data_IF_309945758784
#
_entry.id   IF_309945758784
#
_cell.length_a   1.000
_cell.length_b   1.000
_cell.length_c   1.000
_cell.angle_alpha   90.00
_cell.angle_beta   90.00
_cell.angle_gamma   90.00
#
_symmetry.space_group_name_H-M   'P 1'
#
loop_
_entity.id
_entity.type
_entity.pdbx_description
1 polymer ?
#
# COMPACT_ATOMS: atom_id res chain seq x y z
N UNK A 1 -71.00 14.28 1.68
CA UNK A 1 -69.76 14.89 2.78
C UNK A 1 -68.59 14.62 2.33
N UNK A 2 -68.18 16.53 2.04
CA UNK A 2 -66.87 17.25 2.04
C UNK A 2 -65.93 16.17 2.88
N UNK A 3 -64.78 15.77 2.52
CA UNK A 3 -63.50 14.90 3.43
C UNK A 3 -62.71 16.41 3.54
N UNK A 4 -62.18 16.48 5.27
CA UNK A 4 -61.82 17.65 5.81
C UNK A 4 -60.30 17.54 5.13
N UNK A 5 -60.01 18.47 4.57
CA UNK A 5 -58.81 18.88 3.67
C UNK A 5 -57.59 19.24 4.37
N UNK A 6 -56.18 19.17 4.91
CA UNK A 6 -55.54 19.26 6.11
C UNK A 6 -55.22 20.47 5.61
N UNK A 7 -54.69 21.47 6.62
CA UNK A 7 -53.77 23.01 6.28
C UNK A 7 -52.62 22.79 5.79
N UNK A 8 -52.19 21.33 6.27
CA UNK A 8 -50.56 20.98 6.01
C UNK A 8 -50.51 20.23 4.80
N UNK A 9 -51.37 19.79 3.65
CA UNK A 9 -51.74 19.50 2.82
C UNK A 9 -50.99 19.97 1.46
N UNK A 10 -49.87 19.11 0.97
CA UNK A 10 -49.44 19.73 -0.31
C UNK A 10 -50.05 20.83 -1.38
N UNK A 11 -51.57 20.04 -1.53
CA UNK A 11 -52.85 20.65 -2.41
C UNK A 11 -52.97 22.36 -1.36
N UNK A 12 -53.18 22.17 -0.08
CA UNK A 12 -53.61 23.26 0.64
C UNK A 12 -52.26 24.23 0.18
N UNK A 13 -51.00 24.14 0.58
CA UNK A 13 -50.01 24.82 0.00
C UNK A 13 -49.59 25.30 -1.20
N UNK A 14 -50.16 25.10 -2.31
CA UNK A 14 -50.05 25.43 -3.36
C UNK A 14 -51.21 26.17 -4.08
N UNK A 15 -52.12 26.69 -3.23
CA UNK A 15 -53.28 27.25 -3.56
C UNK A 15 -52.99 29.07 -2.14
N UNK A 16 -51.89 28.72 -1.76
CA UNK A 16 -51.90 30.10 -1.05
C UNK A 16 -50.40 30.82 -1.83
N UNK A 17 -49.67 30.77 -2.23
CA UNK A 17 -48.74 31.11 -3.57
C UNK A 17 -49.59 31.98 -3.78
N UNK A 18 -49.69 33.46 -4.05
CA UNK A 18 -49.98 34.51 -4.90
C UNK A 18 -48.89 34.63 -5.93
N UNK A 19 -49.50 34.57 -6.65
CA UNK A 19 -48.63 34.47 -8.21
C UNK A 19 -48.82 35.79 -8.47
N UNK A 20 -48.49 36.70 -7.60
CA UNK A 20 -47.69 37.79 -7.92
C UNK A 20 -46.47 38.40 -7.97
N UNK A 21 -45.79 37.35 -8.69
CA UNK A 21 -44.26 37.90 -8.94
C UNK A 21 -44.38 38.56 -10.24
N UNK A 22 -43.63 39.49 -10.26
CA UNK A 22 -43.15 40.58 -11.19
C UNK A 22 -42.92 39.71 -12.42
N UNK A 23 -44.34 39.09 -13.39
CA UNK A 23 -44.23 39.12 -14.78
C UNK A 23 -43.80 39.50 -15.94
N UNK A 24 -43.22 40.88 -15.46
CA UNK A 24 -42.76 41.83 -16.04
C UNK A 24 -41.46 41.45 -17.21
N UNK A 25 -40.73 39.86 -16.93
CA UNK A 25 -39.35 39.42 -17.56
C UNK A 25 -40.25 38.42 -18.75
N UNK A 26 -41.53 38.51 -18.64
CA UNK A 26 -42.08 37.30 -19.53
C UNK A 26 -42.75 37.81 -21.20
N UNK A 27 -42.70 39.19 -21.08
CA UNK A 27 -43.09 40.18 -22.10
C UNK A 27 -41.26 40.65 -22.91
N UNK A 28 -40.59 40.26 -22.51
CA UNK A 28 -39.56 40.36 -23.20
C UNK A 28 -38.95 39.79 -24.25
N UNK A 29 -38.51 40.13 -25.26
CA UNK A 29 -38.30 39.23 -26.81
C UNK A 29 -37.00 38.71 -26.77
N UNK A 30 -37.04 37.30 -26.25
CA UNK A 30 -35.75 36.67 -26.35
C UNK A 30 -35.66 36.32 -27.87
N UNK A 31 -34.07 36.68 -28.23
CA UNK A 31 -33.71 36.94 -29.47
C UNK A 31 -33.13 35.60 -30.46
N UNK A 32 -33.90 34.20 -29.57
CA UNK A 32 -33.77 32.66 -30.40
C UNK A 32 -34.99 32.13 -29.94
N UNK A 33 -35.90 31.25 -31.30
CA UNK A 33 -36.94 30.58 -30.66
C UNK A 33 -36.28 28.69 -30.15
N UNK A 34 -35.69 29.44 -28.49
CA UNK A 34 -35.23 28.55 -28.11
C UNK A 34 -36.66 27.29 -27.44
N UNK A 35 -38.46 27.55 -27.49
CA UNK A 35 -39.08 26.56 -27.56
C UNK A 35 -38.80 25.11 -27.49
N UNK A 36 -38.22 24.89 -29.07
CA UNK A 36 -38.24 23.71 -29.69
C UNK A 36 -36.68 23.18 -28.97
N UNK A 37 -35.78 23.91 -28.96
CA UNK A 37 -34.24 23.31 -28.19
C UNK A 37 -34.46 22.60 -26.80
N UNK A 38 -35.54 23.47 -25.67
CA UNK A 38 -35.90 23.58 -24.69
C UNK A 38 -37.23 22.10 -24.95
N UNK A 39 -38.00 22.26 -25.76
CA UNK A 39 -38.76 20.78 -26.06
C UNK A 39 -37.89 19.57 -26.43
N UNK A 40 -36.78 19.81 -26.84
CA UNK A 40 -35.74 18.87 -27.25
C UNK A 40 -34.96 18.29 -26.03
N UNK A 41 -34.48 18.96 -25.14
CA UNK A 41 -33.94 19.14 -24.42
C UNK A 41 -34.21 18.59 -22.99
N UNK A 42 -35.88 19.02 -22.87
CA UNK A 42 -36.77 17.87 -21.94
C UNK A 42 -36.91 16.66 -22.46
N UNK A 43 -37.23 16.57 -23.60
CA UNK A 43 -38.14 14.80 -24.38
C UNK A 43 -36.16 14.14 -23.79
N UNK A 44 -34.87 14.99 -24.51
CA UNK A 44 -33.98 14.17 -23.68
C UNK A 44 -33.65 13.93 -22.82
N UNK A 45 -33.55 14.70 -21.76
CA UNK A 45 -33.49 14.12 -20.07
C UNK A 45 -34.57 13.42 -19.43
N UNK A 46 -35.71 13.34 -19.81
CA UNK A 46 -36.96 12.58 -19.37
C UNK A 46 -36.45 11.36 -19.81
N UNK A 47 -36.25 11.00 -21.08
CA UNK A 47 -36.04 9.06 -22.23
C UNK A 47 -34.46 8.96 -21.10
N UNK A 48 -33.40 9.71 -21.02
CA UNK A 48 -32.05 9.30 -19.96
C UNK A 48 -32.46 8.90 -18.76
N UNK A 49 -33.29 9.58 -18.13
CA UNK A 49 -33.85 9.75 -16.94
C UNK A 49 -34.17 8.27 -16.66
N UNK A 50 -35.23 7.86 -17.60
CA UNK A 50 -36.23 6.50 -17.62
C UNK A 50 -35.44 5.44 -17.84
N UNK A 51 -34.18 5.91 -19.14
CA UNK A 51 -33.14 4.59 -19.18
C UNK A 51 -32.22 4.45 -17.77
N UNK A 52 -32.04 5.05 -17.11
CA UNK A 52 -31.02 5.37 -16.10
C UNK A 52 -31.90 4.64 -14.64
N UNK A 53 -33.42 4.80 -14.66
CA UNK A 53 -34.17 4.14 -13.96
C UNK A 53 -34.34 2.30 -13.93
N UNK A 54 -34.29 2.19 -15.21
CA UNK A 54 -34.92 1.04 -16.53
C UNK A 54 -33.41 -0.39 -15.56
N UNK A 55 -32.74 0.69 -16.19
CA UNK A 55 -31.24 0.09 -15.58
C UNK A 55 -31.16 -0.36 -14.26
N UNK A 56 -31.45 0.93 -13.65
CA UNK A 56 -31.29 0.25 -11.96
C UNK A 56 -32.21 -0.76 -11.68
N UNK A 57 -33.63 -0.54 -11.88
CA UNK A 57 -34.43 -1.61 -11.53
C UNK A 57 -34.15 -2.89 -12.45
N UNK A 58 -33.95 -3.27 -13.35
CA UNK A 58 -33.30 -4.50 -14.19
C UNK A 58 -32.25 -4.98 -13.15
N UNK A 59 -31.12 -4.11 -12.61
CA UNK A 59 -29.82 -4.27 -11.72
C UNK A 59 -30.99 -4.77 -10.35
N UNK A 60 -31.52 -4.41 -9.81
CA UNK A 60 -32.15 -4.10 -8.42
C UNK A 60 -33.31 -5.89 -8.62
N UNK A 61 -33.66 -5.93 -9.83
CA UNK A 61 -34.88 -7.22 -10.91
C UNK A 61 -33.88 -8.58 -10.64
N UNK A 62 -32.38 -8.13 -11.45
CA UNK A 62 -31.71 -9.44 -11.30
C UNK A 62 -30.73 -9.57 -10.04
N UNK A 63 -30.54 -8.29 -9.35
CA UNK A 63 -30.29 -9.39 -7.67
C UNK A 63 -31.08 -9.75 -6.80
N UNK A 64 -32.06 -9.50 -6.93
CA UNK A 64 -33.97 -9.64 -6.11
C UNK A 64 -34.07 -10.97 -6.50
N UNK A 65 -34.20 -11.24 -7.80
CA UNK A 65 -34.59 -12.53 -8.66
C UNK A 65 -33.50 -13.72 -8.04
N UNK A 66 -32.35 -13.14 -7.74
CA UNK A 66 -31.68 -14.26 -7.07
C UNK A 66 -31.61 -14.00 -5.47
N UNK A 67 -33.06 -14.12 -4.92
CA UNK A 67 -33.17 -14.91 -3.38
C UNK A 67 -31.89 -15.27 -3.09
N UNK A 68 -30.63 -15.37 -2.82
CA UNK A 68 -29.78 -16.62 -2.16
C UNK A 68 -30.60 -16.92 -1.29
N UNK A 69 -30.79 -18.46 -1.64
CA UNK A 69 -31.32 -19.39 -0.09
C UNK A 69 -30.23 -19.57 0.55
N UNK A 70 -30.55 -19.54 2.12
CA UNK A 70 -29.68 -19.68 3.30
C UNK A 70 -28.14 -20.69 2.53
N UNK A 71 -28.79 -21.13 1.86
CA UNK A 71 -27.49 -22.25 1.44
C UNK A 71 -26.06 -21.08 0.21
N UNK A 72 -26.99 -20.40 -0.46
CA UNK A 72 -25.99 -19.88 -1.18
C UNK A 72 -25.37 -19.01 -0.48
N UNK A 73 -25.90 -17.95 0.45
CA UNK A 73 -25.46 -17.11 0.93
C UNK A 73 -24.02 -17.99 1.46
N UNK A 74 -24.59 -18.33 2.45
CA UNK A 74 -23.18 -19.16 3.27
C UNK A 74 -22.00 -19.65 1.85
N UNK A 75 -22.08 -20.05 0.89
CA UNK A 75 -21.02 -20.67 0.17
C UNK A 75 -20.44 -18.97 -0.26
N UNK A 76 -21.60 -18.27 -0.55
CA UNK A 76 -20.78 -16.56 -1.31
C UNK A 76 -20.23 -16.15 -0.26
N UNK A 77 -20.13 -16.28 1.35
CA UNK A 77 -19.44 -15.86 2.56
C UNK A 77 -18.37 -16.79 3.14
N UNK A 78 -18.45 -18.07 2.51
CA UNK A 78 -17.07 -18.77 2.15
C UNK A 78 -16.01 -18.50 1.48
N UNK A 79 -16.80 -18.35 0.98
CA UNK A 79 -15.86 -17.69 -0.55
C UNK A 79 -15.21 -16.47 -0.51
N UNK A 80 -15.64 -15.57 -0.21
CA UNK A 80 -15.20 -14.40 0.18
C UNK A 80 -14.11 -14.16 1.35
N UNK A 81 -14.56 -14.63 2.80
CA UNK A 81 -13.56 -14.78 3.73
C UNK A 81 -12.32 -15.60 3.21
N UNK A 82 -12.14 -17.11 2.58
CA UNK A 82 -11.26 -17.73 2.01
C UNK A 82 -10.36 -16.67 0.87
N UNK A 83 -10.91 -16.23 0.13
CA UNK A 83 -10.04 -14.96 -0.85
C UNK A 83 -9.61 -13.82 -0.20
N UNK A 84 -10.10 -13.41 0.90
CA UNK A 84 -9.95 -12.19 1.70
C UNK A 84 -8.29 -13.06 2.55
N UNK A 85 -8.41 -14.32 3.11
CA UNK A 85 -7.17 -15.02 3.53
C UNK A 85 -6.39 -15.87 2.69
N UNK A 86 -6.63 -15.93 1.58
CA UNK A 86 -5.38 -16.18 0.32
C UNK A 86 -4.66 -15.05 0.06
N UNK A 87 -5.43 -13.87 -0.80
CA UNK A 87 -4.95 -12.34 -0.56
C UNK A 87 -4.04 -12.16 0.33
N UNK A 88 -4.39 -12.02 1.67
CA UNK A 88 -3.25 -11.45 2.40
C UNK A 88 -2.08 -13.12 2.66
N UNK A 89 -1.93 -14.09 2.42
CA UNK A 89 -1.22 -14.75 2.22
C UNK A 89 -0.34 -14.35 0.92
N UNK A 90 -1.07 -14.16 0.22
CA UNK A 90 -0.24 -13.74 -1.64
C UNK A 90 0.36 -12.56 -1.04
N UNK A 91 -0.18 -11.42 -0.36
CA UNK A 91 0.59 -10.49 0.11
C UNK A 91 1.80 -10.26 0.96
N UNK A 92 1.79 -11.50 1.65
CA UNK A 92 2.83 -11.72 2.79
C UNK A 92 3.77 -12.23 2.02
N UNK A 93 3.57 -13.11 1.06
CA UNK A 93 4.45 -13.66 0.20
C UNK A 93 5.65 -13.08 -0.59
N UNK A 94 4.73 -11.90 -0.92
CA UNK A 94 5.33 -10.87 -2.18
C UNK A 94 6.58 -10.00 -0.77
N UNK A 95 5.90 -9.45 0.07
CA UNK A 95 6.26 -8.93 0.96
C UNK A 95 8.01 -9.04 1.54
N UNK A 96 7.81 -10.55 2.00
CA UNK A 96 8.56 -11.36 2.70
C UNK A 96 10.17 -11.37 1.19
N UNK A 97 9.22 -11.55 -0.08
CA UNK A 97 10.42 -12.03 -1.22
C UNK A 97 11.05 -11.10 -1.32
N UNK A 98 10.38 -9.61 -1.65
CA UNK A 98 10.73 -7.88 -1.49
C UNK A 98 12.11 -7.94 -0.52
N UNK A 99 11.60 -8.37 0.98
CA UNK A 99 12.17 -8.08 2.00
C UNK A 99 13.57 -9.17 1.55
N UNK A 100 13.80 -9.97 1.51
CA UNK A 100 15.04 -11.09 1.30
C UNK A 100 15.71 -10.27 0.30
N UNK A 101 15.05 -9.84 -0.57
CA UNK A 101 15.57 -9.39 -2.10
C UNK A 101 16.42 -8.13 -1.67
N UNK A 102 15.93 -7.16 -0.98
CA UNK A 102 16.58 -5.61 -0.51
C UNK A 102 17.25 -6.06 0.57
N UNK A 103 17.33 -7.08 1.65
CA UNK A 103 18.17 -7.56 2.30
C UNK A 103 19.26 -7.54 1.69
N UNK A 104 19.72 -8.73 0.92
CA UNK A 104 20.93 -9.45 0.52
C UNK A 104 21.10 -8.48 -1.04
N UNK A 105 20.33 -7.61 -1.46
CA UNK A 105 21.20 -6.08 -2.16
C UNK A 105 21.72 -5.71 -1.31
N UNK A 106 20.79 -5.01 -0.24
CA UNK A 106 21.72 -4.41 0.78
C UNK A 106 23.33 -4.56 1.49
N UNK A 107 22.90 -6.15 1.39
CA UNK A 107 24.03 -6.58 2.44
C UNK A 107 24.79 -6.65 0.93
N UNK A 108 24.72 -6.96 -0.32
CA UNK A 108 25.76 -6.95 -0.92
C UNK A 108 26.65 -5.62 -1.48
N UNK A 109 25.92 -4.28 -1.56
CA UNK A 109 26.11 -2.49 -1.32
C UNK A 109 26.83 -2.66 -0.33
N UNK A 110 26.85 -3.36 1.05
CA UNK A 110 27.73 -2.66 1.79
C UNK A 110 29.11 -3.40 1.78
N UNK A 111 28.94 -4.90 1.25
CA UNK A 111 29.87 -5.40 0.97
C UNK A 111 31.19 -5.19 -0.04
N UNK A 112 30.35 -4.30 -1.14
CA UNK A 112 31.16 -3.81 -1.84
C UNK A 112 32.00 -2.82 -1.56
N UNK A 113 31.00 -1.42 -1.17
CA UNK A 113 31.47 -0.49 -0.67
C UNK A 113 32.43 -0.47 0.79
N UNK A 114 32.41 -1.90 1.84
CA UNK A 114 33.60 -2.04 2.97
C UNK A 114 34.94 -2.91 1.72
N UNK A 115 34.90 -3.28 0.45
CA UNK A 115 35.82 -4.07 -0.28
C UNK A 115 36.47 -2.64 -0.97
N UNK A 116 35.51 -1.62 -1.51
CA UNK A 116 36.20 -0.31 -1.48
C UNK A 116 37.12 0.42 -0.60
N UNK A 117 36.84 0.65 0.13
CA UNK A 117 37.26 1.31 1.69
C UNK A 117 38.22 0.55 1.79
N UNK A 118 38.52 -0.67 1.80
CA UNK A 118 39.56 -1.60 2.24
C UNK A 118 40.90 -1.74 1.09
N UNK A 119 40.66 -1.27 -0.37
CA UNK A 119 41.58 -1.65 -1.06
C UNK A 119 42.20 -0.02 -1.31
N UNK A 120 40.68 1.36 -1.08
CA UNK A 120 41.78 2.43 -0.65
C UNK A 120 42.49 2.60 0.90
N UNK A 121 42.29 1.84 1.59
CA UNK A 121 42.98 2.15 2.98
C UNK A 121 44.40 1.10 2.55
N UNK A 122 44.11 -0.02 2.01
CA UNK A 122 45.32 -1.06 1.51
C UNK A 122 46.47 0.00 -0.14
N UNK A 123 45.85 0.83 -0.73
CA UNK A 123 46.95 1.37 -1.16
C UNK A 123 47.17 2.94 -0.39
N UNK A 124 46.48 3.51 0.80
CA UNK A 124 47.16 4.37 1.62
C UNK A 124 48.19 3.83 2.28
N UNK A 125 47.94 2.46 2.71
CA UNK A 125 49.31 1.04 3.17
C UNK A 125 50.05 0.94 2.33
N UNK A 126 50.45 1.37 0.78
CA UNK A 126 51.71 1.27 0.21
C UNK A 126 52.44 2.40 1.27
N UNK A 127 52.96 1.95 2.42
CA UNK A 127 54.23 2.38 2.90
C UNK A 127 55.25 1.83 2.32
N UNK A 128 56.31 3.20 2.15
CA UNK A 128 57.70 3.24 1.26
C UNK A 128 58.05 1.73 2.14
N UNK A 129 58.88 1.05 0.99
CA UNK A 129 59.73 -0.01 1.26
C UNK A 129 60.50 -0.36 2.58
N UNK A 130 60.42 -0.90 3.68
CA UNK A 130 60.97 -0.46 4.81
C UNK A 130 62.86 -0.85 4.36
N UNK A 131 63.22 0.36 4.81
CA UNK A 131 65.00 0.57 4.50
C UNK A 131 65.38 -0.68 5.66
N UNK A 132 66.62 -1.14 5.22
CA UNK A 132 67.41 -2.53 6.28
C UNK A 132 66.95 -1.86 7.27
N UNK A 133 67.23 -0.78 7.63
CA UNK A 133 67.24 0.18 9.18
C UNK A 133 65.71 -0.65 9.79
N UNK A 134 64.76 -0.89 8.96
CA UNK A 134 63.37 -0.53 10.24
C UNK A 134 63.43 -1.88 10.35
N UNK A 135 63.77 -3.35 9.80
CA UNK A 135 63.86 -4.80 9.58
C UNK A 135 64.31 -4.98 10.71
N UNK A 136 66.33 -4.29 10.98
CA UNK A 136 66.64 -4.44 12.01
C UNK A 136 66.36 -4.02 13.43
N UNK A 137 65.61 -3.06 13.36
CA UNK A 137 64.72 -2.49 14.72
C UNK A 137 63.93 -3.48 15.36
N UNK A 138 62.87 -4.16 14.05
CA UNK A 138 61.92 -4.70 14.55
C UNK A 138 62.18 -6.32 15.05
N UNK A 139 63.71 -6.98 14.45
CA UNK A 139 64.52 -8.30 14.98
C UNK A 139 65.00 -8.35 16.48
N UNK A 140 65.03 -6.39 17.01
CA UNK A 140 65.58 -6.16 18.04
C UNK A 140 64.77 -6.45 19.07
N UNK A 141 63.05 -5.46 18.62
CA UNK A 141 61.78 -5.58 19.32
C UNK A 141 61.93 -6.80 19.87
N UNK A 142 61.53 -7.75 18.61
CA UNK A 142 61.21 -9.33 18.51
C UNK A 142 62.04 -9.89 19.95
N UNK A 143 63.02 -9.75 19.67
CA UNK A 143 64.12 -10.50 20.71
C UNK A 143 63.65 -9.99 22.39
N UNK A 144 63.32 -8.49 22.71
CA UNK A 144 62.90 -8.28 23.81
C UNK A 144 61.90 -8.46 24.12
N UNK A 145 60.56 -8.93 23.76
CA UNK A 145 59.56 -9.63 23.69
C UNK A 145 59.88 -10.88 24.11
N UNK A 146 60.05 -11.58 23.50
CA UNK A 146 60.27 -13.40 23.61
C UNK A 146 61.44 -13.52 24.84
N UNK A 147 62.25 -12.50 25.77
CA UNK A 147 63.11 -12.78 26.57
C UNK A 147 61.92 -12.56 27.75
N UNK A 148 61.63 -11.00 28.21
CA UNK A 148 60.54 -10.50 29.10
C UNK A 148 59.25 -10.61 28.79
N UNK A 149 58.89 -10.95 27.63
CA UNK A 149 57.11 -11.29 27.58
C UNK A 149 56.48 -12.43 28.25
N UNK A 150 56.95 -13.31 28.53
CA UNK A 150 56.39 -14.93 29.11
C UNK A 150 56.04 -14.62 30.41
N UNK A 151 55.28 -13.51 31.09
CA UNK A 151 54.97 -13.29 32.37
C UNK A 151 52.99 -13.03 31.85
N UNK A 152 52.68 -12.67 30.90
CA UNK A 152 51.04 -12.17 30.26
C UNK A 152 50.75 -12.98 29.66
N UNK A 153 49.52 -14.05 29.61
CA UNK A 153 49.03 -14.73 29.17
C UNK A 153 48.19 -15.31 30.07
N UNK A 154 46.37 -15.24 30.24
CA UNK A 154 45.66 -15.91 30.36
C UNK A 154 44.10 -14.69 30.51
N UNK A 155 43.96 -14.36 29.15
CA UNK A 155 42.28 -13.77 29.14
C UNK A 155 41.41 -15.19 29.01
N UNK A 156 40.50 -14.89 29.47
CA UNK A 156 39.40 -16.02 29.67
C UNK A 156 38.45 -15.69 28.26
N UNK A 157 38.27 -17.39 27.18
CA UNK A 157 37.80 -17.37 26.08
C UNK A 157 36.81 -16.84 26.14
N UNK A 158 36.07 -16.15 25.16
CA UNK A 158 34.81 -15.01 24.59
C UNK A 158 33.50 -16.69 24.86
N UNK A 159 32.72 -16.37 24.28
CA UNK A 159 31.19 -17.56 24.48
C UNK A 159 31.29 -18.32 23.29
N UNK A 160 31.40 -19.60 23.18
CA UNK A 160 31.25 -20.52 22.34
C UNK A 160 29.73 -20.83 21.80
N UNK A 161 29.98 -21.10 20.66
CA UNK A 161 28.71 -21.05 19.63
C UNK A 161 27.80 -22.27 20.16
N UNK A 162 26.34 -22.48 20.50
CA UNK A 162 25.70 -22.77 20.97
C UNK A 162 25.66 -23.69 20.29
N UNK A 163 25.50 -24.20 19.12
CA UNK A 163 24.92 -24.83 17.91
C UNK A 163 26.44 -26.13 17.45
N UNK A 164 27.59 -25.74 17.94
CA UNK A 164 28.85 -26.90 17.88
C UNK A 164 28.14 -28.11 18.53
N UNK A 165 27.22 -28.45 19.64
CA UNK A 165 27.51 -29.63 19.94
C UNK A 165 26.02 -30.39 18.74
N UNK A 166 25.78 -30.20 17.86
CA UNK A 166 24.96 -30.63 16.90
C UNK A 166 24.87 -31.07 16.07
N UNK A 167 26.34 -31.05 15.32
CA UNK A 167 26.94 -31.23 14.62
C UNK A 167 27.39 -32.91 14.68
N UNK A 168 27.79 -33.22 15.84
CA UNK A 168 28.08 -34.42 16.31
C UNK A 168 27.31 -35.70 16.51
N UNK A 169 25.85 -35.33 15.64
CA UNK A 169 24.93 -36.53 16.50
C UNK A 169 24.34 -37.17 15.45
N UNK A 170 24.86 -36.68 13.94
CA UNK A 170 25.07 -37.72 12.67
C UNK A 170 25.97 -38.41 12.55
N UNK A 171 25.80 -39.77 13.21
CA UNK A 171 26.38 -40.98 12.63
C UNK A 171 25.53 -42.32 13.38
#
# INVERSE_FOLDING_TARGET
MAKKISKHSRAARRGEISTDGDRSLENIPKAENDDVKKSIIRTTIKNENLLAKKMEMDKIRKKGAKRKTSALKSKTDRGSRVEGILATKIQQSIERSKYVQSARKAGWDKINKTIEIKNDLLEEKKTPVPTEDDVAQMEEDEYVDEFFGKEKEKSPEGPKNAFALLEETEA
#
